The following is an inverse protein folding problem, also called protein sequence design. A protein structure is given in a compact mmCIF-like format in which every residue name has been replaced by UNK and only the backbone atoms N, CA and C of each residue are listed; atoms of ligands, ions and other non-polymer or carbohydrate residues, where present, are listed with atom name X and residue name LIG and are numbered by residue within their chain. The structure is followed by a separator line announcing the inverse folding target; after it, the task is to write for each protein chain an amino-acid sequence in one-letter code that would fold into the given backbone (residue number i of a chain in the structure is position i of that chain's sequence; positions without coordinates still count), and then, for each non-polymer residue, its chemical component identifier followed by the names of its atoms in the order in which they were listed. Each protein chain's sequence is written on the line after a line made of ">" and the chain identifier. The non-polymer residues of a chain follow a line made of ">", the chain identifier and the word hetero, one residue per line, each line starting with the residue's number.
data_IF_118103025992
#
_entry.id   IF_118103025992
#
_cell.length_a   1.000
_cell.length_b   1.000
_cell.length_c   1.000
_cell.angle_alpha   90.00
_cell.angle_beta   90.00
_cell.angle_gamma   90.00
#
_symmetry.space_group_name_H-M   'P 1'
#
loop_
_entity.id
_entity.type
_entity.pdbx_description
1 polymer ?
#
# COMPACT_ATOMS: atom_id res chain seq x y z
N UNK A 1 14.51 58.22 45.45
CA UNK A 1 13.89 57.95 44.09
C UNK A 1 14.79 57.23 43.41
N UNK A 2 14.86 55.89 43.42
CA UNK A 2 14.23 54.46 43.00
C UNK A 2 14.33 54.33 41.58
N UNK A 3 14.32 53.48 40.64
CA UNK A 3 15.01 52.01 40.95
C UNK A 3 16.20 51.61 40.45
N UNK A 4 16.33 49.92 40.84
CA UNK A 4 17.35 48.75 40.79
C UNK A 4 16.25 48.20 39.24
N UNK A 5 16.47 47.82 38.33
CA UNK A 5 16.05 46.51 37.44
C UNK A 5 17.52 45.50 37.29
N UNK A 6 17.15 44.97 38.00
CA UNK A 6 18.00 43.61 38.03
C UNK A 6 18.14 42.91 36.81
N UNK A 7 19.83 42.10 36.55
CA UNK A 7 20.30 41.38 35.63
C UNK A 7 19.39 40.03 35.40
N UNK A 8 19.05 39.35 34.59
CA UNK A 8 19.26 38.15 34.20
C UNK A 8 19.21 37.38 32.65
N UNK A 9 20.38 37.36 32.17
CA UNK A 9 21.01 36.58 30.93
C UNK A 9 20.75 35.27 31.85
N UNK A 10 19.66 34.12 31.88
CA UNK A 10 19.73 32.90 31.85
C UNK A 10 20.30 31.94 30.94
N UNK A 11 21.22 31.49 31.01
CA UNK A 11 21.27 30.13 29.98
C UNK A 11 20.97 28.74 29.53
N UNK A 12 19.64 28.92 29.29
CA UNK A 12 19.00 27.40 29.76
C UNK A 12 18.03 26.65 28.53
N UNK A 13 18.97 26.71 26.89
CA UNK A 13 18.15 26.47 26.08
C UNK A 13 19.21 25.66 25.38
N UNK A 14 20.52 25.34 25.30
CA UNK A 14 21.49 24.89 24.51
C UNK A 14 21.90 23.66 25.33
N UNK A 15 21.69 23.50 26.58
CA UNK A 15 22.50 21.99 26.90
C UNK A 15 22.13 20.56 26.84
N UNK A 16 20.89 20.73 26.35
CA UNK A 16 19.71 19.07 26.63
C UNK A 16 19.73 18.54 24.98
N UNK A 17 20.30 19.58 23.86
CA UNK A 17 19.78 19.21 22.53
C UNK A 17 21.44 18.67 22.19
N UNK A 18 22.00 18.74 22.62
CA UNK A 18 23.31 18.01 22.33
C UNK A 18 23.51 16.12 22.53
N UNK A 19 22.74 15.97 23.91
CA UNK A 19 23.26 15.20 24.61
C UNK A 19 22.23 13.70 23.79
N UNK A 20 20.73 14.04 23.24
CA UNK A 20 19.93 13.12 22.67
C UNK A 20 20.34 12.62 21.31
N UNK A 21 21.06 13.56 20.75
CA UNK A 21 21.18 13.07 19.15
C UNK A 21 22.65 11.73 19.12
N UNK A 22 23.31 11.50 19.91
CA UNK A 22 24.24 10.56 19.85
C UNK A 22 23.86 9.30 20.75
N UNK A 23 22.44 9.15 21.23
CA UNK A 23 22.52 8.00 21.73
C UNK A 23 21.62 7.46 20.49
N UNK A 24 20.36 8.23 19.73
CA UNK A 24 19.31 7.79 19.00
C UNK A 24 20.75 7.42 17.91
N UNK A 25 21.51 7.91 17.24
CA UNK A 25 22.79 7.35 16.41
C UNK A 25 23.21 5.82 16.76
N UNK A 26 22.83 5.16 18.26
CA UNK A 26 23.75 4.26 18.30
C UNK A 26 22.71 2.79 18.26
N UNK A 27 21.32 4.03 18.81
CA UNK A 27 20.05 3.08 18.05
C UNK A 27 20.18 2.47 16.94
N UNK A 28 20.14 3.46 16.21
CA UNK A 28 19.83 3.57 14.49
C UNK A 28 21.35 2.84 14.08
N UNK A 29 22.56 2.59 14.47
CA UNK A 29 23.58 2.08 14.13
C UNK A 29 23.34 0.25 14.06
N UNK A 30 22.70 0.24 15.58
CA UNK A 30 22.43 -1.03 16.32
C UNK A 30 21.20 -2.28 15.07
N UNK A 31 20.14 -0.86 15.06
CA UNK A 31 18.56 -1.01 13.93
C UNK A 31 19.42 -1.92 12.83
N UNK A 32 20.09 -0.66 11.78
CA UNK A 32 20.65 -0.85 10.64
C UNK A 32 21.88 -2.09 10.51
N UNK A 33 22.53 -2.45 11.81
CA UNK A 33 23.50 -3.85 11.81
C UNK A 33 22.51 -4.72 12.13
N UNK A 34 21.52 -4.95 12.83
CA UNK A 34 20.53 -6.27 12.75
C UNK A 34 19.99 -6.40 11.81
N UNK A 35 19.51 -5.08 11.17
CA UNK A 35 18.88 -5.61 9.51
C UNK A 35 19.89 -5.60 8.34
N UNK A 36 21.38 -5.64 8.60
CA UNK A 36 22.39 -6.09 7.62
C UNK A 36 22.82 -7.74 7.67
N UNK A 37 22.00 -8.37 8.78
CA UNK A 37 22.96 -9.56 8.97
C UNK A 37 22.87 -10.66 8.23
N UNK A 38 23.55 -10.91 7.48
CA UNK A 38 23.90 -12.43 7.56
C UNK A 38 23.22 -12.97 6.96
N UNK A 39 21.96 -13.12 5.64
CA UNK A 39 21.97 -14.39 4.85
C UNK A 39 21.54 -13.51 4.01
N UNK A 40 21.42 -12.38 3.19
CA UNK A 40 20.30 -11.36 2.27
C UNK A 40 19.56 -12.55 1.06
N UNK A 41 20.83 -13.22 0.00
CA UNK A 41 20.00 -13.64 -0.80
C UNK A 41 18.69 -14.95 -0.61
N UNK A 42 19.44 -15.62 0.17
CA UNK A 42 18.80 -17.02 0.83
C UNK A 42 17.26 -16.17 1.37
N UNK A 43 17.16 -15.21 2.05
CA UNK A 43 15.75 -14.58 2.73
C UNK A 43 15.17 -14.19 1.55
N UNK A 44 15.94 -12.91 0.48
CA UNK A 44 15.67 -12.41 -0.36
C UNK A 44 14.52 -13.34 -1.15
N UNK A 45 15.33 -14.89 -1.82
CA UNK A 45 14.79 -15.67 -2.35
C UNK A 45 13.32 -16.61 -1.89
N UNK A 46 13.43 -16.97 -0.50
CA UNK A 46 12.61 -16.96 0.11
C UNK A 46 11.26 -16.18 0.10
N UNK A 47 11.29 -14.78 0.25
CA UNK A 47 10.77 -13.93 0.57
C UNK A 47 10.00 -13.56 -0.62
N UNK A 48 10.57 -13.52 -2.22
CA UNK A 48 9.70 -13.23 -3.37
C UNK A 48 9.15 -14.80 -3.87
N UNK A 49 9.67 -15.96 -3.38
CA UNK A 49 8.63 -17.03 -3.06
C UNK A 49 7.38 -16.99 -2.82
N UNK A 50 7.42 -16.08 -1.19
CA UNK A 50 6.10 -16.30 -1.02
C UNK A 50 5.17 -15.38 -1.43
N UNK A 51 5.76 -13.98 -1.32
CA UNK A 51 4.80 -12.81 -2.70
C UNK A 51 4.46 -13.12 -3.37
N UNK A 52 5.10 -13.79 -4.50
CA UNK A 52 4.97 -14.79 -5.77
C UNK A 52 3.21 -15.48 -5.94
N UNK A 53 3.33 -16.46 -4.23
CA UNK A 53 2.22 -16.92 -4.08
C UNK A 53 0.88 -16.28 -3.44
N UNK A 54 1.85 -15.16 -2.78
CA UNK A 54 0.57 -14.23 -2.67
C UNK A 54 -0.29 -13.53 -3.60
N UNK A 55 0.49 -12.84 -4.25
CA UNK A 55 0.00 -12.22 -5.79
C UNK A 55 -0.78 -13.04 -6.78
N UNK A 56 -0.20 -13.98 -6.79
CA UNK A 56 -1.22 -15.27 -7.31
C UNK A 56 -2.15 -15.34 -6.85
N UNK A 57 -2.69 -15.75 -5.94
CA UNK A 57 -3.47 -15.72 -5.07
C UNK A 57 -4.16 -14.66 -4.90
N UNK A 58 -3.91 -13.34 -4.60
CA UNK A 58 -5.33 -12.54 -4.79
C UNK A 58 -5.41 -11.86 -6.31
N UNK A 59 -4.44 -12.21 -7.81
CA UNK A 59 -5.18 -11.85 -9.11
C UNK A 59 -6.25 -13.41 -8.95
N UNK A 60 -5.54 -14.52 -8.47
CA UNK A 60 -6.68 -15.36 -8.95
C UNK A 60 -8.06 -14.96 -8.05
N UNK A 61 -8.05 -14.93 -6.90
CA UNK A 61 -9.61 -14.86 -6.05
C UNK A 61 -10.27 -13.46 -7.18
N UNK A 62 -9.14 -11.98 -7.45
CA UNK A 62 -9.98 -10.98 -8.00
C UNK A 62 -10.46 -11.21 -9.47
N UNK A 63 -9.51 -12.22 -10.32
CA UNK A 63 -10.33 -12.68 -11.40
C UNK A 63 -11.39 -13.87 -11.03
N UNK A 64 -11.59 -14.40 -10.32
CA UNK A 64 -12.88 -15.40 -9.65
C UNK A 64 -13.87 -14.21 -9.40
N UNK A 65 -13.90 -12.93 -8.67
CA UNK A 65 -14.19 -11.96 -8.33
C UNK A 65 -14.94 -11.55 -9.57
N UNK A 66 -14.39 -11.23 -10.64
CA UNK A 66 -14.45 -10.69 -11.87
C UNK A 66 -15.65 -11.13 -12.46
N UNK A 67 -15.29 -12.62 -12.28
CA UNK A 67 -16.44 -13.44 -13.21
C UNK A 67 -17.92 -14.09 -12.51
N UNK A 68 -17.57 -14.33 -11.29
CA UNK A 68 -18.95 -14.72 -10.54
C UNK A 68 -18.79 -13.25 -9.51
N UNK A 69 -19.12 -12.09 -10.24
CA UNK A 69 -19.51 -11.03 -8.64
C UNK A 69 -20.41 -11.25 -7.92
N UNK A 70 -20.35 -10.17 -6.61
CA UNK A 70 -21.83 -10.50 -5.81
C UNK A 70 -22.94 -10.89 -6.42
N UNK A 71 -23.72 -11.24 -5.39
CA UNK A 71 -25.24 -11.65 -6.12
C UNK A 71 -24.78 -12.28 -7.47
N UNK A 72 -24.07 -12.86 -8.06
CA UNK A 72 -24.01 -13.74 -8.82
C UNK A 72 -24.17 -13.51 -10.40
N UNK A 73 -24.41 -13.96 -11.56
CA UNK A 73 -24.96 -13.44 -13.16
C UNK A 73 -26.37 -14.96 -13.60
N UNK A 74 -26.76 -13.71 -13.94
CA UNK A 74 -28.28 -14.81 -14.44
C UNK A 74 -27.63 -15.55 -15.71
N UNK A 75 -28.29 -16.94 -15.62
CA UNK A 75 -27.79 -17.94 -16.46
C UNK A 75 -28.26 -17.49 -17.44
N UNK A 76 -27.85 -17.87 -18.78
CA UNK A 76 -28.37 -18.33 -20.04
C UNK A 76 -29.35 -19.25 -20.71
N UNK A 77 -30.82 -18.75 -20.06
CA UNK A 77 -31.76 -19.88 -19.98
C UNK A 77 -32.03 -20.21 -21.60
N UNK A 78 -31.82 -21.41 -22.06
CA UNK A 78 -31.93 -21.36 -23.83
C UNK A 78 -33.56 -21.77 -23.63
N UNK A 79 -33.94 -21.07 -24.53
CA UNK A 79 -35.75 -21.26 -25.12
C UNK A 79 -36.77 -20.99 -24.03
N UNK A 80 -36.84 -19.84 -23.50
CA UNK A 80 -37.36 -18.74 -22.73
C UNK A 80 -37.51 -17.63 -23.48
N UNK A 81 -37.47 -17.60 -24.76
CA UNK A 81 -37.91 -15.98 -25.40
C UNK A 81 -38.85 -15.23 -24.50
N UNK A 82 -38.38 -14.45 -24.00
CA UNK A 82 -39.59 -13.16 -23.56
C UNK A 82 -40.03 -14.33 -21.87
N UNK A 83 -39.45 -13.53 -21.10
CA UNK A 83 -40.50 -13.49 -19.30
C UNK A 83 -39.91 -12.31 -19.44
N UNK A 84 -40.76 -11.00 -19.62
CA UNK A 84 -40.32 -9.89 -18.80
C UNK A 84 -40.87 -9.83 -17.31
N UNK A 85 -40.22 -10.72 -16.94
CA UNK A 85 -40.37 -10.94 -14.98
C UNK A 85 -39.72 -9.90 -14.27
N UNK A 86 -40.42 -9.22 -13.52
CA UNK A 86 -39.65 -8.84 -12.58
C UNK A 86 -38.15 -9.54 -11.48
N UNK A 87 -37.10 -9.92 -12.02
CA UNK A 87 -36.39 -10.89 -11.19
C UNK A 87 -36.03 -10.74 -10.41
N UNK A 88 -35.91 -9.11 -9.79
CA UNK A 88 -35.61 -8.68 -8.84
C UNK A 88 -36.60 -8.09 -8.36
N UNK A 89 -37.22 -8.19 -7.23
CA UNK A 89 -38.86 -7.60 -6.94
C UNK A 89 -38.34 -6.11 -6.14
N UNK A 90 -37.44 -5.14 -6.87
CA UNK A 90 -37.31 -4.42 -6.87
C UNK A 90 -38.53 -3.58 -6.80
N UNK A 91 -39.19 -2.61 -6.20
CA UNK A 91 -40.42 -1.87 -6.65
C UNK A 91 -40.75 -0.90 -7.74
N UNK A 92 -39.25 -0.93 -7.86
CA UNK A 92 -39.33 0.57 -9.03
C UNK A 92 -38.35 0.49 -10.30
N UNK A 93 -38.01 -0.61 -10.42
CA UNK A 93 -36.36 -0.99 -11.24
C UNK A 93 -36.79 -1.82 -12.67
N UNK A 94 -37.60 -1.26 -13.35
CA UNK A 94 -38.19 -1.57 -15.03
C UNK A 94 -36.99 -2.27 -15.80
N UNK A 95 -35.66 -2.75 -15.56
CA UNK A 95 -34.21 -3.31 -15.82
C UNK A 95 -34.21 -4.50 -16.16
N UNK A 96 -35.00 -5.08 -16.91
CA UNK A 96 -35.05 -6.13 -17.49
C UNK A 96 -33.24 -6.79 -17.29
N UNK A 97 -32.47 -7.90 -16.88
CA UNK A 97 -31.59 -8.59 -16.10
C UNK A 97 -31.35 -9.49 -17.54
N UNK A 98 -30.51 -9.09 -18.28
CA UNK A 98 -30.47 -9.92 -19.15
C UNK A 98 -29.34 -11.37 -19.05
N UNK A 99 -29.01 -12.93 -19.66
CA UNK A 99 -28.67 -13.88 -19.59
C UNK A 99 -27.27 -13.15 -20.12
N UNK A 100 -26.34 -13.67 -19.07
CA UNK A 100 -25.08 -13.24 -18.46
C UNK A 100 -24.74 -11.99 -17.84
N UNK A 101 -25.51 -10.84 -17.42
CA UNK A 101 -25.50 -9.68 -16.40
C UNK A 101 -25.77 -9.95 -15.26
N UNK A 102 -24.70 -9.22 -14.61
CA UNK A 102 -24.47 -9.50 -12.76
C UNK A 102 -25.78 -9.09 -12.11
N UNK A 103 -26.12 -9.41 -11.63
CA UNK A 103 -27.63 -9.44 -10.70
C UNK A 103 -27.12 -7.56 -9.68
N UNK A 104 -26.49 -7.77 -9.29
CA UNK A 104 -25.74 -6.28 -8.24
C UNK A 104 -25.83 -5.27 -9.16
N UNK A 105 -25.51 -5.26 -10.87
CA UNK A 105 -25.52 -4.41 -12.01
C UNK A 105 -26.42 -3.83 -11.89
N UNK A 106 -28.58 -4.62 -11.32
CA UNK A 106 -29.41 -4.23 -11.63
C UNK A 106 -29.69 -3.48 -9.94
N UNK A 107 -29.52 -4.20 -9.47
CA UNK A 107 -30.06 -4.16 -7.65
C UNK A 107 -29.00 -1.90 -7.44
N UNK A 108 -27.98 -2.26 -7.61
CA UNK A 108 -26.84 -1.37 -7.21
C UNK A 108 -25.97 -0.87 -8.17
N UNK A 109 -26.03 -0.30 -8.89
CA UNK A 109 -25.19 -0.05 -10.12
C UNK A 109 -24.01 0.98 -9.40
N UNK A 110 -24.58 1.69 -8.73
CA UNK A 110 -23.18 2.51 -8.31
C UNK A 110 -22.26 2.12 -7.51
N UNK A 111 -22.70 0.77 -6.56
CA UNK A 111 -21.89 -0.13 -5.36
C UNK A 111 -21.13 -1.01 -6.52
N UNK A 112 -21.78 -1.36 -7.51
CA UNK A 112 -20.89 -2.61 -8.01
C UNK A 112 -20.23 -1.43 -9.38
N UNK A 113 -20.43 -0.47 -9.66
CA UNK A 113 -19.40 0.29 -10.46
C UNK A 113 -17.86 0.10 -9.77
N UNK A 114 -18.14 0.93 -8.72
CA UNK A 114 -17.42 1.25 -7.62
C UNK A 114 -16.07 0.07 -7.32
N UNK A 115 -17.25 -1.69 -6.99
CA UNK A 115 -16.72 -3.03 -7.01
C UNK A 115 -15.88 -3.49 -8.11
N UNK A 116 -16.07 -2.53 -9.03
CA UNK A 116 -15.40 -3.36 -10.16
C UNK A 116 -14.33 -2.80 -10.68
N UNK A 117 -14.42 -1.29 -10.67
CA UNK A 117 -13.25 -0.20 -10.63
C UNK A 117 -11.66 -0.63 -9.55
N UNK A 118 -12.47 -0.94 -8.61
CA UNK A 118 -11.49 -1.58 -6.89
C UNK A 118 -11.00 -2.87 -7.43
N UNK A 119 -11.75 -3.65 -7.81
CA UNK A 119 -11.55 -5.60 -8.28
C UNK A 119 -10.49 -5.32 -9.34
N UNK A 120 -10.79 -4.76 -10.33
CA UNK A 120 -9.88 -4.29 -11.48
C UNK A 120 -8.43 -4.13 -11.22
N UNK A 121 -8.17 -3.11 -10.49
CA UNK A 121 -7.36 -2.19 -9.62
C UNK A 121 -6.04 -3.62 -9.04
N UNK A 122 -6.50 -3.79 -8.12
CA UNK A 122 -6.64 -4.77 -7.40
C UNK A 122 -5.86 -6.26 -8.55
N UNK A 123 -6.50 -6.29 -9.07
CA UNK A 123 -6.37 -7.69 -9.86
C UNK A 123 -4.98 -7.23 -10.87
N UNK A 124 -5.01 -5.86 -11.66
CA UNK A 124 -3.72 -5.56 -12.57
C UNK A 124 -2.23 -5.33 -11.56
N UNK A 125 -2.83 -4.65 -10.30
CA UNK A 125 -1.58 -4.27 -9.23
C UNK A 125 -1.27 -5.93 -9.14
N UNK A 126 -2.02 -6.37 -8.63
CA UNK A 126 -0.92 -7.97 -8.32
C UNK A 126 -0.47 -8.51 -10.02
N UNK A 127 -0.98 -8.56 -10.76
CA UNK A 127 -0.41 -9.02 -11.95
C UNK A 127 1.15 -7.94 -12.22
N UNK A 128 0.95 -7.03 -11.72
CA UNK A 128 2.32 -5.87 -12.20
C UNK A 128 3.66 -6.66 -11.21
N UNK A 129 2.77 -6.90 -9.75
CA UNK A 129 3.80 -7.30 -8.67
C UNK A 129 4.17 -8.63 -9.15
N UNK A 130 3.75 -10.00 -9.46
CA UNK A 130 3.95 -11.05 -10.48
C UNK A 130 4.85 -11.12 -11.74
N UNK A 131 4.50 -9.62 -12.49
CA UNK A 131 5.99 -9.64 -13.47
C UNK A 131 6.73 -8.93 -12.74
N UNK A 132 6.82 -8.54 -11.96
CA UNK A 132 8.80 -7.59 -11.08
C UNK A 132 8.64 -8.81 -10.74
N UNK A 133 8.33 -9.93 -9.64
CA UNK A 133 8.91 -11.05 -9.34
C UNK A 133 9.06 -12.10 -10.14
N UNK A 134 8.72 -12.03 -11.58
CA UNK A 134 8.75 -12.82 -12.44
C UNK A 134 10.02 -12.46 -13.58
N UNK A 135 10.01 -10.91 -14.27
CA UNK A 135 10.85 -10.54 -15.06
C UNK A 135 12.75 -11.02 -14.71
N UNK A 136 13.11 -11.76 -14.01
CA UNK A 136 14.29 -11.97 -13.44
C UNK A 136 15.65 -11.07 -13.49
N UNK A 137 14.62 -9.57 -13.22
CA UNK A 137 15.33 -8.60 -12.35
C UNK A 137 16.00 -8.90 -11.12
N UNK A 138 17.47 -8.55 -10.83
CA UNK A 138 18.06 -9.30 -9.47
C UNK A 138 17.26 -8.40 -8.49
N UNK A 139 16.95 -8.85 -7.59
CA UNK A 139 15.78 -8.54 -6.56
C UNK A 139 17.04 -8.30 -5.79
N UNK A 140 18.29 -8.30 -6.37
CA UNK A 140 19.61 -7.72 -4.94
C UNK A 140 19.94 -6.23 -4.71
N UNK A 141 19.17 -5.59 -5.85
CA UNK A 141 19.12 -4.21 -5.74
C UNK A 141 17.96 -3.67 -4.94
N UNK A 142 18.04 -2.41 -4.22
CA UNK A 142 17.07 -2.73 -2.26
C UNK A 142 16.12 -1.84 -3.27
N UNK A 143 16.40 -0.82 -4.65
CA UNK A 143 15.28 -0.13 -4.98
C UNK A 143 13.90 -1.06 -5.56
N UNK A 144 14.62 -2.48 -6.62
CA UNK A 144 13.21 -3.18 -6.93
C UNK A 144 12.74 -3.87 -5.74
N UNK A 145 13.34 -4.44 -4.18
CA UNK A 145 12.72 -5.06 -2.99
C UNK A 145 11.99 -3.89 -2.58
N UNK A 146 11.94 -3.08 -2.84
CA UNK A 146 11.27 -1.51 -1.86
C UNK A 146 10.29 -1.21 -3.08
N UNK A 147 9.88 -1.43 -4.35
CA UNK A 147 9.16 -1.58 -5.42
C UNK A 147 8.02 -2.79 -5.12
N UNK A 148 8.56 -4.07 -5.30
CA UNK A 148 8.09 -5.48 -4.80
C UNK A 148 7.02 -5.11 -3.73
N UNK A 149 7.59 -4.46 -2.18
CA UNK A 149 6.87 -4.15 -1.60
C UNK A 149 5.69 -3.42 -1.13
N UNK A 150 5.98 -2.29 -2.12
CA UNK A 150 4.99 -1.00 -2.27
C UNK A 150 3.81 -1.68 -3.28
N UNK A 151 4.44 -2.25 -4.01
CA UNK A 151 3.21 -3.24 -4.58
C UNK A 151 2.45 -3.93 -4.31
N UNK A 152 3.22 -4.62 -3.41
CA UNK A 152 2.53 -5.43 -2.51
C UNK A 152 1.15 -4.68 -1.52
N UNK A 153 1.74 -4.04 -0.81
CA UNK A 153 1.17 -3.16 0.01
C UNK A 153 0.00 -2.18 -0.64
N UNK A 154 -0.07 -1.69 -1.78
CA UNK A 154 -1.02 -1.47 -2.17
C UNK A 154 -1.80 -2.04 -2.69
N UNK A 155 -1.52 -3.55 -3.03
CA UNK A 155 -2.02 -4.39 -3.72
C UNK A 155 -3.06 -5.29 -2.42
N UNK A 156 -2.74 -5.49 -1.31
CA UNK A 156 -3.60 -5.42 -0.67
C UNK A 156 -4.34 -4.62 0.17
N UNK A 157 -4.35 -3.36 0.24
CA UNK A 157 -5.19 -2.11 0.34
C UNK A 157 -6.12 -2.28 -0.48
N UNK A 158 -5.87 -2.14 -2.02
CA UNK A 158 -6.76 -2.75 -2.94
C UNK A 158 -8.02 -3.20 -2.74
N UNK A 159 -7.00 -4.52 -2.72
CA UNK A 159 -8.46 -5.97 -1.82
C UNK A 159 -9.29 -5.80 -0.98
N UNK A 160 -8.46 -4.85 0.22
CA UNK A 160 -9.01 -4.35 1.30
C UNK A 160 -10.29 -3.80 1.16
N UNK A 161 -9.96 -2.91 0.13
CA UNK A 161 -11.37 -2.04 -0.16
C UNK A 161 -12.37 -2.33 -1.04
N UNK A 162 -12.06 -3.18 -2.06
CA UNK A 162 -12.48 -3.98 -2.94
C UNK A 162 -13.78 -5.14 -1.76
N UNK A 163 -12.89 -5.39 -0.82
CA UNK A 163 -13.78 -6.87 0.23
C UNK A 163 -14.77 -5.84 0.70
N UNK A 164 -14.43 -4.45 1.24
CA UNK A 164 -15.29 -3.62 2.17
C UNK A 164 -16.44 -3.29 1.06
N UNK A 165 -16.50 -3.19 0.01
CA UNK A 165 -17.74 -2.49 -1.31
C UNK A 165 -18.33 -4.11 -1.44
N UNK A 166 -17.80 -4.96 -1.56
CA UNK A 166 -18.53 -6.45 -1.72
C UNK A 166 -18.98 -6.35 -0.51
N UNK A 167 -18.72 -6.41 0.74
CA UNK A 167 -18.85 -6.79 2.12
C UNK A 167 -21.04 -6.11 1.87
N UNK A 168 -20.87 -5.06 1.44
CA UNK A 168 -21.49 -3.95 1.57
C UNK A 168 -22.78 -4.29 0.50
N UNK A 169 -22.33 -4.70 -0.73
CA UNK A 169 -23.06 -5.61 -1.73
C UNK A 169 -23.77 -6.38 -0.93
N UNK A 170 -23.50 -7.26 -0.47
CA UNK A 170 -24.39 -8.77 -0.17
C UNK A 170 -24.86 -8.35 1.73
N UNK A 171 -24.76 -7.80 2.44
CA UNK A 171 -24.97 -7.42 3.69
C UNK A 171 -26.76 -6.68 3.27
N UNK A 172 -27.68 -7.13 4.15
CA UNK A 172 -29.04 -6.17 4.35
C UNK A 172 -29.19 -5.34 5.21
N UNK A 173 -29.74 -3.99 4.79
CA UNK A 173 -29.79 -2.95 5.10
C UNK A 173 -30.12 -2.75 6.76
N UNK A 174 -30.47 -3.80 7.50
CA UNK A 174 -30.47 -3.87 8.83
C UNK A 174 -29.10 -4.29 9.74
N UNK A 175 -28.46 -4.65 9.26
CA UNK A 175 -27.04 -4.89 9.24
C UNK A 175 -25.60 -3.58 8.69
N UNK A 176 -26.36 -2.56 8.31
CA UNK A 176 -25.22 -1.94 7.12
C UNK A 176 -24.42 -0.94 8.67
N UNK A 177 -25.23 -0.10 9.30
CA UNK A 177 -24.49 0.95 9.97
C UNK A 177 -23.17 -0.13 10.77
N UNK A 178 -23.64 -0.67 11.57
CA UNK A 178 -22.42 -1.08 12.57
C UNK A 178 -21.35 -2.45 12.04
N UNK A 179 -22.01 -2.84 10.65
CA UNK A 179 -21.15 -4.11 10.25
C UNK A 179 -19.92 -3.01 8.78
N UNK A 180 -20.23 -2.06 8.40
CA UNK A 180 -19.92 -1.67 7.69
C UNK A 180 -18.78 -0.13 8.16
N UNK A 181 -19.17 0.57 9.45
CA UNK A 181 -18.52 1.28 10.41
C UNK A 181 -17.42 0.75 10.90
N UNK A 182 -17.39 -0.60 11.55
CA UNK A 182 -16.65 -1.58 11.93
C UNK A 182 -15.41 -1.80 10.91
N UNK A 183 -15.73 -2.59 9.72
CA UNK A 183 -14.92 -2.45 8.67
C UNK A 183 -14.21 -1.70 8.20
N UNK A 184 -14.75 -0.32 7.94
CA UNK A 184 -14.45 0.64 7.54
C UNK A 184 -13.43 1.08 8.28
N UNK A 185 -13.45 1.42 9.89
CA UNK A 185 -12.57 1.45 11.10
C UNK A 185 -11.21 0.96 11.06
N UNK A 186 -11.34 -0.42 10.72
CA UNK A 186 -10.46 -1.84 10.13
C UNK A 186 -9.69 -1.26 9.64
N UNK A 187 -9.92 -0.66 8.42
CA UNK A 187 -9.62 -0.31 7.08
C UNK A 187 -8.37 1.01 7.23
N UNK A 188 -9.54 1.98 7.90
CA UNK A 188 -8.34 2.87 8.18
C UNK A 188 -6.87 3.12 9.30
N UNK A 189 -7.50 2.16 9.91
CA UNK A 189 -6.27 1.45 11.25
C UNK A 189 -4.83 1.09 10.09
N UNK A 190 -5.73 -0.48 9.53
CA UNK A 190 -4.67 -1.04 8.87
C UNK A 190 -4.23 -0.02 7.69
N UNK A 191 -4.92 1.03 6.92
CA UNK A 191 -3.97 2.11 6.69
C UNK A 191 -3.02 2.92 6.94
N UNK A 192 -3.52 3.20 7.74
CA UNK A 192 -2.44 4.09 8.65
C UNK A 192 -1.30 2.95 9.37
N UNK A 193 -1.42 1.95 9.87
CA UNK A 193 -0.20 1.07 9.83
C UNK A 193 0.73 0.46 8.91
N UNK A 194 0.02 0.58 7.39
CA UNK A 194 0.98 0.11 6.16
C UNK A 194 1.54 1.55 5.68
N UNK A 195 1.10 2.15 5.75
CA UNK A 195 1.54 3.68 5.64
C UNK A 195 2.46 4.21 5.96
N UNK A 196 2.31 4.31 7.03
CA UNK A 196 3.49 4.40 8.29
C UNK A 196 4.71 3.69 8.58
N UNK A 197 4.61 1.83 7.78
CA UNK A 197 5.58 1.21 7.97
C UNK A 197 6.10 1.68 6.58
N UNK A 198 5.60 1.74 5.35
CA UNK A 198 6.02 1.85 4.03
C UNK A 198 6.69 3.65 4.09
N UNK A 199 6.68 4.33 5.15
CA UNK A 199 7.08 5.71 5.09
C UNK A 199 8.08 5.56 6.15
N UNK A 200 8.47 4.87 6.56
CA UNK A 200 9.75 4.41 7.29
C UNK A 200 10.68 3.83 6.91
N UNK A 201 10.17 3.05 5.78
CA UNK A 201 11.13 2.38 4.46
C UNK A 201 11.60 3.15 3.40
N UNK A 202 10.33 4.02 2.98
CA UNK A 202 11.09 5.15 1.68
C UNK A 202 12.25 6.24 2.35
N UNK A 203 11.77 6.72 3.77
CA UNK A 203 12.85 7.68 4.28
C UNK A 203 14.12 6.98 4.50
N UNK A 204 14.02 5.79 5.10
CA UNK A 204 15.57 4.83 4.92
C UNK A 204 16.31 4.76 3.52
N UNK A 205 15.37 4.82 2.79
CA UNK A 205 16.43 4.84 1.35
C UNK A 205 16.55 5.96 1.08
N UNK A 206 15.80 6.81 1.08
CA UNK A 206 16.13 8.56 0.81
C UNK A 206 17.42 9.03 1.66
N UNK A 207 17.45 8.76 2.68
CA UNK A 207 18.52 8.87 3.95
C UNK A 207 19.78 7.95 3.29
N UNK A 208 20.01 7.09 2.93
CA UNK A 208 20.57 6.59 2.28
C UNK A 208 21.30 6.84 1.07
N UNK A 209 20.50 7.02 0.18
CA UNK A 209 20.82 7.78 -1.02
C UNK A 209 21.36 9.09 -1.01
N UNK A 210 20.58 10.11 -0.04
CA UNK A 210 21.52 11.25 0.30
C UNK A 210 22.99 11.20 0.57
N UNK A 211 23.13 10.37 1.78
CA UNK A 211 24.53 10.22 2.42
C UNK A 211 25.39 9.49 1.09
N UNK A 212 25.02 8.64 0.45
CA UNK A 212 25.73 8.11 -0.51
C UNK A 212 26.20 9.22 -1.54
N UNK A 213 25.53 10.26 -2.03
CA UNK A 213 25.55 11.13 -3.06
C UNK A 213 26.67 12.44 -2.21
N UNK A 214 26.27 12.88 -0.75
CA UNK A 214 27.04 13.59 -0.52
C UNK A 214 28.84 13.09 0.02
N UNK A 215 28.55 11.46 0.18
CA UNK A 215 30.05 11.13 0.43
C UNK A 215 30.65 10.99 -1.13
N UNK A 216 30.18 10.67 -2.18
CA UNK A 216 30.50 10.98 -3.17
C UNK A 216 31.21 12.39 -3.96
N UNK A 217 30.56 13.21 -3.72
CA UNK A 217 31.09 14.94 -3.50
C UNK A 217 31.78 15.04 -2.69
N UNK A 218 32.15 14.30 -1.42
CA UNK A 218 33.73 15.10 -0.87
C UNK A 218 34.71 14.54 -1.03
N UNK A 219 34.67 12.95 -1.99
CA UNK A 219 35.72 12.12 -2.59
C UNK A 219 36.30 13.06 -3.63
N UNK A 220 34.99 13.56 -4.65
CA UNK A 220 35.27 14.39 -5.59
C UNK A 220 36.09 15.84 -5.18
N UNK A 221 35.68 16.46 -4.21
CA UNK A 221 36.46 17.84 -3.93
C UNK A 221 37.46 17.47 -3.26
N UNK A 222 37.86 16.67 -2.46
CA UNK A 222 39.38 16.17 -2.07
C UNK A 222 40.62 15.70 -3.13
N UNK A 223 39.92 15.79 -4.20
CA UNK A 223 40.76 15.67 -5.52
C UNK A 223 41.40 16.90 -6.60
N UNK A 224 40.62 17.92 -6.37
CA UNK A 224 41.54 18.91 -6.79
C UNK A 224 42.41 19.40 -6.46
N UNK A 225 43.36 19.59 -7.19
CA UNK A 225 45.37 19.96 -6.91
C UNK A 225 44.84 21.23 -6.17
N UNK A 226 45.23 21.69 -5.30
CA UNK A 226 45.65 23.29 -4.95
C UNK A 226 46.65 23.86 -6.07
N UNK A 227 46.21 25.00 -6.39
CA UNK A 227 47.34 25.53 -7.58
C UNK A 227 48.29 26.33 -6.49
N UNK A 228 49.45 25.65 -6.51
CA UNK A 228 50.45 26.11 -6.17
C UNK A 228 50.57 27.81 -6.75
N UNK A 229 51.00 28.87 -6.00
CA UNK A 229 51.13 29.90 -6.52
C UNK A 229 51.89 30.35 -7.04
N UNK A 230 52.37 30.68 -8.43
CA UNK A 230 53.58 30.66 -8.77
C UNK A 230 54.41 32.02 -8.20
N UNK A 231 55.56 31.85 -8.10
CA UNK A 231 56.34 33.15 -7.09
C UNK A 231 56.45 34.76 -8.00
#
# INVERSE_FOLDING_TARGET
>A
MNNQVDNHGGSTETLTNKKQEKGWRRVFKLAVRWLSYKNKNDWLEKMRGNFSVVAIFIATITFQMGLNPPGGVRPAEYGKDKMDDDILGAENSTSTLRAGEAAMAVVSPENYSKFLYSNTICFIASLSVLLLLTSGIRLSHRFTMWLVSIGMCFTLTSLLVTYDIAVGMITPDILWDDTLDFLSTLLYIWMGLFSFSGLLLTLRIIIWGISDFLNKREVKGNRTPTKTPTP
#
